data_IF_028636341995
#
_entry.id   IF_028636341995
#
_cell.length_a   1.000
_cell.length_b   1.000
_cell.length_c   1.000
_cell.angle_alpha   90.00
_cell.angle_beta   90.00
_cell.angle_gamma   90.00
#
_symmetry.space_group_name_H-M   'P 1'
#
loop_
_entity.id
_entity.type
_entity.pdbx_description
1 polymer ?
#
# COMPACT_ATOMS: atom_id res chain seq x y z
N UNK A 1 -1.78 3.69 -28.25
CA UNK A 1 -1.28 4.83 -27.74
C UNK A 1 -0.84 5.94 -29.04
N UNK A 2 -1.31 6.70 -29.45
CA UNK A 2 -0.37 7.80 -30.36
C UNK A 2 0.40 8.61 -29.30
N UNK A 3 1.25 9.42 -30.23
CA UNK A 3 1.90 10.56 -29.59
C UNK A 3 0.80 11.92 -29.19
N UNK A 4 -0.06 12.21 -29.89
CA UNK A 4 -1.26 13.31 -29.90
C UNK A 4 -1.99 13.18 -28.04
N UNK A 5 -2.24 11.33 -27.73
CA UNK A 5 -2.90 10.85 -26.64
C UNK A 5 -1.80 10.91 -25.86
N UNK A 6 -0.58 11.14 -26.10
CA UNK A 6 0.58 11.00 -24.93
C UNK A 6 0.83 12.04 -24.54
N UNK A 7 0.95 13.13 -24.89
CA UNK A 7 1.34 14.38 -24.67
C UNK A 7 1.02 14.58 -22.91
N UNK A 8 -0.36 14.62 -23.46
CA UNK A 8 -0.97 15.32 -21.59
C UNK A 8 -0.98 14.46 -20.87
N UNK A 9 -0.76 13.26 -21.17
CA UNK A 9 -0.55 12.19 -20.20
C UNK A 9 0.61 12.32 -19.19
N UNK A 10 1.70 12.58 -20.28
CA UNK A 10 3.22 12.71 -19.53
C UNK A 10 3.38 13.87 -18.24
N UNK A 11 2.59 14.42 -18.58
CA UNK A 11 2.16 15.67 -17.04
C UNK A 11 1.57 14.67 -15.59
N UNK A 12 0.70 14.48 -16.06
CA UNK A 12 -0.07 13.67 -15.06
C UNK A 12 0.41 12.40 -14.84
N UNK A 13 1.15 11.74 -15.41
CA UNK A 13 2.17 10.50 -15.01
C UNK A 13 3.53 11.05 -14.05
N UNK A 14 3.57 12.27 -14.55
CA UNK A 14 4.78 12.72 -13.77
C UNK A 14 4.35 13.53 -12.12
N UNK A 15 3.00 13.89 -12.49
CA UNK A 15 2.33 13.73 -10.43
C UNK A 15 1.34 12.99 -9.61
N UNK A 16 1.80 11.54 -10.82
CA UNK A 16 1.20 10.46 -9.86
C UNK A 16 -0.74 10.40 -9.70
N UNK A 17 -1.08 11.26 -11.01
CA UNK A 17 -2.30 10.88 -11.31
C UNK A 17 -2.79 10.40 -12.34
N UNK A 18 -2.57 9.58 -12.76
CA UNK A 18 -2.81 8.71 -13.84
C UNK A 18 -3.28 7.31 -12.89
N UNK A 19 -4.90 6.84 -13.42
CA UNK A 19 -4.72 5.67 -12.95
C UNK A 19 -3.92 4.56 -13.43
N UNK A 20 -4.01 3.32 -13.21
CA UNK A 20 -2.71 1.68 -13.28
C UNK A 20 -3.20 1.49 -15.00
N UNK A 21 -4.20 1.74 -15.41
CA UNK A 21 -4.24 1.10 -16.76
C UNK A 21 -3.93 2.65 -17.68
N UNK A 22 -3.88 3.43 -17.33
CA UNK A 22 -3.44 5.23 -18.30
C UNK A 22 -2.14 4.84 -18.00
N UNK A 23 -1.37 4.92 -16.83
CA UNK A 23 -0.24 4.67 -16.69
C UNK A 23 1.06 3.65 -17.41
N UNK A 24 -0.14 2.36 -17.08
CA UNK A 24 0.78 1.49 -17.91
C UNK A 24 0.82 1.33 -19.35
N UNK A 25 -0.97 1.98 -20.10
CA UNK A 25 -0.40 2.24 -21.29
C UNK A 25 0.55 3.36 -21.95
N UNK A 26 0.49 4.19 -21.20
CA UNK A 26 1.52 5.45 -21.41
C UNK A 26 3.50 5.14 -21.27
N UNK A 27 3.25 4.20 -20.27
CA UNK A 27 4.64 3.57 -20.19
C UNK A 27 5.00 2.72 -21.18
N UNK A 28 3.97 1.84 -21.64
CA UNK A 28 4.37 0.85 -22.98
C UNK A 28 4.88 1.78 -24.04
N UNK A 29 4.10 3.01 -24.24
CA UNK A 29 3.91 3.85 -25.76
C UNK A 29 5.95 4.49 -25.20
N UNK A 30 6.17 5.01 -23.92
CA UNK A 30 7.43 5.59 -23.51
C UNK A 30 8.21 4.69 -24.52
N UNK A 31 8.31 3.44 -23.73
CA UNK A 31 9.31 2.67 -24.13
C UNK A 31 9.53 2.55 -26.08
N UNK A 32 8.67 2.65 -26.70
CA UNK A 32 8.49 2.86 -28.30
C UNK A 32 8.83 4.05 -28.89
N UNK A 33 8.53 5.09 -28.05
CA UNK A 33 8.55 6.40 -28.64
C UNK A 33 9.56 7.54 -28.01
N UNK A 34 10.90 7.00 -28.54
CA UNK A 34 12.04 8.38 -28.14
C UNK A 34 11.54 9.44 -28.12
N UNK A 35 10.46 10.14 -28.97
CA UNK A 35 10.11 11.52 -29.22
C UNK A 35 9.57 12.02 -27.23
N UNK A 36 8.55 11.14 -27.07
CA UNK A 36 7.14 11.15 -26.10
C UNK A 36 8.62 10.59 -24.64
N UNK A 37 9.40 9.56 -24.61
CA UNK A 37 10.67 9.21 -23.67
C UNK A 37 11.36 11.01 -23.25
N UNK A 38 11.54 11.60 -24.30
CA UNK A 38 12.65 12.80 -23.89
C UNK A 38 12.11 13.94 -23.50
N UNK A 39 10.48 13.90 -24.40
CA UNK A 39 9.58 15.28 -23.36
C UNK A 39 9.29 14.47 -21.49
N UNK A 40 8.81 13.64 -21.29
CA UNK A 40 9.26 13.22 -19.99
C UNK A 40 10.29 13.45 -19.42
N UNK A 41 11.53 13.18 -19.50
CA UNK A 41 12.31 13.60 -18.94
C UNK A 41 13.02 15.46 -18.81
N UNK A 42 12.36 15.93 -19.78
CA UNK A 42 12.19 17.64 -20.01
C UNK A 42 11.30 17.88 -18.54
N UNK A 43 10.18 17.01 -18.63
CA UNK A 43 8.60 17.63 -17.32
C UNK A 43 9.48 17.04 -16.15
N UNK A 44 9.89 15.78 -15.82
CA UNK A 44 10.84 15.50 -14.62
C UNK A 44 12.20 16.85 -14.27
N UNK A 45 12.89 17.03 -15.31
CA UNK A 45 13.98 18.20 -15.29
C UNK A 45 13.00 19.51 -14.72
N UNK A 46 11.92 19.89 -15.50
CA UNK A 46 11.31 21.09 -14.78
C UNK A 46 10.79 21.01 -13.58
N UNK A 47 10.19 19.76 -13.40
CA UNK A 47 9.56 19.52 -11.63
C UNK A 47 10.98 19.24 -10.36
N UNK A 48 11.94 18.71 -10.90
CA UNK A 48 13.06 19.08 -10.56
C UNK A 48 13.48 20.37 -9.74
N UNK A 49 13.66 21.05 -10.59
CA UNK A 49 14.16 22.45 -10.72
C UNK A 49 13.07 23.15 -9.61
N UNK A 50 11.88 23.29 -10.13
CA UNK A 50 10.91 23.98 -8.95
C UNK A 50 10.70 23.81 -7.99
N UNK A 51 10.89 22.05 -7.31
CA UNK A 51 11.31 21.40 -6.17
C UNK A 51 12.69 22.24 -5.53
N UNK A 52 13.64 22.60 -6.16
CA UNK A 52 14.86 22.72 -5.64
C UNK A 52 15.02 24.14 -5.51
N UNK A 53 13.99 25.61 -6.40
CA UNK A 53 13.79 26.53 -5.84
C UNK A 53 12.97 26.71 -4.95
N UNK A 54 11.77 25.70 -4.62
CA UNK A 54 11.02 25.73 -3.31
C UNK A 54 11.14 26.24 -2.15
N UNK A 55 10.68 27.37 -1.69
CA UNK A 55 11.00 27.75 -0.09
C UNK A 55 10.92 26.75 0.68
N UNK A 56 11.59 26.74 1.65
CA UNK A 56 11.70 25.33 3.04
C UNK A 56 10.28 25.73 3.84
N UNK A 57 8.99 25.34 3.41
CA UNK A 57 8.08 25.43 4.00
C UNK A 57 8.85 25.30 5.49
N UNK A 58 8.37 25.65 6.85
CA UNK A 58 8.61 24.99 7.85
C UNK A 58 6.98 24.72 8.39
N UNK A 59 7.41 23.39 8.88
CA UNK A 59 6.12 22.77 9.94
C UNK A 59 6.17 23.11 10.94
N UNK A 60 5.01 24.05 11.86
CA UNK A 60 5.17 24.31 13.23
C UNK A 60 5.72 23.39 14.30
N UNK A 61 6.28 23.74 15.04
CA UNK A 61 7.17 22.92 15.74
C UNK A 61 5.92 21.97 16.74
N UNK A 62 4.65 22.69 16.92
CA UNK A 62 3.71 21.62 17.76
C UNK A 62 3.15 20.72 16.94
N UNK A 63 3.11 21.06 15.59
CA UNK A 63 2.40 19.66 15.12
C UNK A 63 4.06 19.13 14.66
N UNK A 64 5.06 19.37 14.35
CA UNK A 64 5.82 18.64 14.44
C UNK A 64 6.28 17.27 15.23
N UNK A 65 6.07 17.66 17.05
CA UNK A 65 6.64 17.25 17.95
C UNK A 65 5.14 16.17 17.70
N UNK A 66 3.44 16.61 17.43
CA UNK A 66 2.73 16.06 17.16
C UNK A 66 2.96 14.60 16.23
N UNK A 67 3.48 14.39 15.56
CA UNK A 67 3.91 14.05 14.30
C UNK A 67 5.10 13.11 14.68
N UNK A 68 5.99 13.44 15.41
CA UNK A 68 7.15 12.22 16.45
C UNK A 68 6.41 11.82 17.33
N UNK A 69 5.84 12.57 17.86
CA UNK A 69 4.62 10.97 19.16
C UNK A 69 4.24 10.32 18.56
N UNK A 70 3.43 9.86 17.10
CA UNK A 70 2.50 9.24 16.57
C UNK A 70 3.15 8.40 15.76
N UNK A 71 4.05 8.64 15.26
CA UNK A 71 4.85 7.88 14.09
C UNK A 71 5.79 7.10 15.10
N UNK A 72 6.16 7.30 16.55
CA UNK A 72 7.09 6.61 17.72
C UNK A 72 6.32 5.45 18.02
N UNK A 73 4.66 5.76 18.31
CA UNK A 73 3.89 4.59 19.13
C UNK A 73 3.49 3.88 18.38
N UNK A 74 4.05 2.70 18.56
CA UNK A 74 3.56 0.99 18.30
C UNK A 74 1.98 1.27 18.71
N UNK A 75 1.45 0.82 17.78
CA UNK A 75 -0.31 0.67 18.64
C UNK A 75 -0.28 0.01 19.63
N UNK A 76 -0.95 0.89 21.05
CA UNK A 76 -0.80 -0.18 22.27
C UNK A 76 -1.87 -1.64 21.83
N UNK A 77 -1.46 -2.35 21.98
CA UNK A 77 -1.68 -4.03 21.75
C UNK A 77 -2.67 -3.97 23.03
N UNK A 78 -4.16 -4.22 22.11
CA UNK A 78 -5.36 -4.02 22.85
C UNK A 78 -4.81 -5.93 23.98
N UNK A 79 -4.60 -5.18 24.99
CA UNK A 79 -4.61 -6.48 26.02
C UNK A 79 -6.31 -6.35 26.34
N UNK A 80 -6.70 -7.55 26.06
CA UNK A 80 -8.32 -7.72 26.72
C UNK A 80 -8.74 -7.14 27.89
N UNK A 81 -9.09 -6.07 28.37
CA UNK A 81 -9.40 -5.23 29.21
C UNK A 81 -11.00 -6.23 29.38
N UNK A 82 -10.99 -7.26 30.73
CA UNK A 82 -12.40 -7.76 30.91
C UNK A 82 -13.51 -6.91 31.39
N UNK A 83 -14.22 -6.38 30.72
CA UNK A 83 -15.40 -5.65 30.86
C UNK A 83 -15.75 -5.72 32.25
N UNK A 84 -15.66 -6.20 33.19
CA UNK A 84 -16.62 -6.20 34.39
C UNK A 84 -17.44 -5.05 34.25
N UNK A 85 -18.61 -4.81 33.98
CA UNK A 85 -19.80 -4.54 33.74
C UNK A 85 -19.92 -4.04 35.43
N UNK A 86 -19.71 -2.39 35.69
CA UNK A 86 -20.56 -1.88 36.56
C UNK A 86 -21.33 -0.72 36.43
N UNK A 87 -23.10 -1.03 36.17
CA UNK A 87 -24.01 -0.39 36.21
C UNK A 87 -24.08 0.62 37.28
N UNK A 88 -24.07 2.33 36.93
CA UNK A 88 -24.11 2.95 38.03
C UNK A 88 -25.19 4.33 36.62
N UNK A 89 -25.83 4.30 37.75
CA UNK A 89 -26.54 5.50 37.14
C UNK A 89 -25.84 6.84 37.37
N UNK A 90 -26.38 8.20 36.70
CA UNK A 90 -26.85 9.01 36.61
C UNK A 90 -27.48 9.93 35.45
N UNK A 91 -28.67 10.15 35.37
CA UNK A 91 -29.17 11.34 34.69
C UNK A 91 -28.96 12.86 35.50
N UNK A 92 -28.38 13.95 34.80
CA UNK A 92 -28.54 15.44 34.63
C UNK A 92 -27.86 16.45 34.51
N UNK A 93 -27.96 17.34 33.26
CA UNK A 93 -27.47 17.99 32.67
C UNK A 93 -27.74 19.11 31.49
N UNK A 94 -28.61 18.94 31.04
CA UNK A 94 -29.34 19.94 30.04
C UNK A 94 -29.39 21.69 30.67
N UNK A 95 -29.03 22.04 29.52
CA UNK A 95 -29.10 23.45 29.41
C UNK A 95 -27.89 24.56 30.52
N UNK A 96 -26.98 25.25 29.50
CA UNK A 96 -26.69 26.22 29.48
C UNK A 96 -26.09 26.79 27.89
N UNK A 97 -26.62 27.21 27.31
CA UNK A 97 -25.81 29.14 27.09
C UNK A 97 -24.67 29.00 25.83
N UNK A 98 -24.60 29.35 24.85
CA UNK A 98 -25.24 29.82 23.76
C UNK A 98 -23.48 30.69 24.04
N UNK A 99 -23.71 31.60 22.56
CA UNK A 99 -22.55 32.38 22.44
C UNK A 99 -21.02 31.96 21.73
N UNK A 100 -21.12 31.11 20.43
CA UNK A 100 -19.96 31.29 19.88
C UNK A 100 -20.18 30.98 18.67
N UNK A 101 -21.41 31.92 17.80
CA UNK A 101 -21.36 32.24 16.47
C UNK A 101 -20.27 33.35 15.14
N UNK A 102 -19.33 32.62 14.96
CA UNK A 102 -18.18 32.89 14.34
C UNK A 102 -17.22 32.42 14.07
N UNK A 103 -17.16 31.40 13.01
CA UNK A 103 -16.10 30.31 13.22
C UNK A 103 -16.53 29.09 11.51
N UNK A 104 -17.34 29.31 11.24
CA UNK A 104 -17.78 28.12 10.15
C UNK A 104 -16.65 28.33 8.97
N UNK A 105 -15.78 28.09 9.27
CA UNK A 105 -15.04 27.80 7.92
C UNK A 105 -15.58 25.67 7.75
N UNK A 106 -15.14 25.42 6.74
CA UNK A 106 -15.97 24.50 6.07
C UNK A 106 -15.22 23.56 6.23
N UNK A 107 -15.78 22.68 7.40
CA UNK A 107 -15.63 21.25 8.06
C UNK A 107 -16.63 20.71 7.27
N UNK A 108 -16.38 20.40 5.71
CA UNK A 108 -16.86 19.64 5.19
C UNK A 108 -16.54 17.90 6.53
N UNK A 109 -17.03 17.20 6.59
CA UNK A 109 -17.26 16.23 7.66
C UNK A 109 -16.46 15.03 6.88
N UNK A 110 -15.13 14.62 6.92
CA UNK A 110 -14.60 13.36 6.21
C UNK A 110 -15.79 12.36 5.81
N UNK A 111 -16.18 12.47 4.57
CA UNK A 111 -17.15 11.06 3.81
C UNK A 111 -17.06 10.04 4.69
N UNK A 112 -17.59 9.09 5.63
CA UNK A 112 -17.58 8.00 5.90
C UNK A 112 -17.03 7.32 5.43
N UNK A 113 -16.03 6.08 5.20
CA UNK A 113 -15.47 5.50 4.44
C UNK A 113 -16.84 4.93 3.77
N UNK A 114 -16.74 4.40 2.42
CA UNK A 114 -17.65 3.48 2.00
C UNK A 114 -17.26 2.41 2.69
N UNK A 115 -18.69 1.11 2.98
CA UNK A 115 -18.38 -0.12 3.28
C UNK A 115 -16.82 -0.52 2.29
N UNK A 116 -16.52 -0.44 1.31
CA UNK A 116 -15.25 -0.66 0.72
C UNK A 116 -14.01 -0.42 1.03
N UNK A 117 -14.22 0.74 1.69
CA UNK A 117 -12.89 1.30 2.23
C UNK A 117 -12.46 0.66 4.10
N UNK A 118 -13.57 0.18 4.05
CA UNK A 118 -13.29 -0.61 6.02
C UNK A 118 -12.09 -1.76 5.86
N UNK A 119 -11.71 -1.95 6.68
CA UNK A 119 -10.23 -3.09 6.67
C UNK A 119 -11.27 -4.24 6.69
N UNK A 120 -11.05 -5.47 6.32
CA UNK A 120 -11.87 -6.73 6.49
C UNK A 120 -11.05 -7.64 6.46
N UNK A 121 -10.72 -8.25 7.86
CA UNK A 121 -9.85 -9.00 8.55
C UNK A 121 -10.45 -10.63 7.84
N UNK A 122 -9.78 -11.53 7.06
CA UNK A 122 -9.98 -12.40 6.87
C UNK A 122 -8.82 -13.74 6.91
N UNK A 123 -9.19 -14.83 7.28
CA UNK A 123 -8.10 -15.98 7.29
C UNK A 123 -7.91 -16.38 5.45
N UNK A 124 -6.63 -16.42 5.22
CA UNK A 124 -6.19 -16.21 3.63
C UNK A 124 -5.34 -17.86 3.60
N UNK A 125 -5.56 -18.50 3.20
CA UNK A 125 -3.90 -19.70 2.60
C UNK A 125 -3.45 -18.92 1.57
N UNK A 126 -2.32 -19.23 1.21
CA UNK A 126 -1.35 -19.58 0.27
C UNK A 126 0.49 -19.44 0.43
N UNK A 127 1.09 -18.64 -0.40
CA UNK A 127 2.87 -18.73 -0.36
C UNK A 127 3.05 -17.05 0.07
N UNK A 128 4.18 -17.44 1.09
CA UNK A 128 4.77 -16.17 1.38
C UNK A 128 6.31 -16.38 0.65
N UNK A 129 6.53 -14.84 0.47
CA UNK A 129 7.92 -15.27 -0.24
C UNK A 129 8.53 -13.72 -0.04
N UNK A 130 9.41 -13.20 -0.41
CA UNK A 130 10.27 -12.00 -0.59
C UNK A 130 10.05 -11.82 -2.19
N UNK A 131 9.39 -10.58 -2.70
CA UNK A 131 8.99 -10.19 -4.17
C UNK A 131 10.35 -9.71 -4.61
N UNK A 132 11.33 -9.09 -3.78
CA UNK A 132 12.59 -8.57 -3.90
C UNK A 132 13.04 -9.70 -4.60
N UNK A 133 13.74 -10.62 -3.82
CA UNK A 133 14.62 -12.11 -3.55
C UNK A 133 13.93 -12.88 -4.71
N UNK A 134 12.96 -13.07 -4.99
CA UNK A 134 12.99 -13.83 -6.37
C UNK A 134 12.99 -13.06 -7.39
N UNK A 135 12.88 -11.65 -7.40
CA UNK A 135 13.02 -10.93 -8.53
C UNK A 135 14.97 -11.02 -8.75
N UNK A 136 15.71 -10.51 -8.17
CA UNK A 136 16.94 -10.58 -8.15
C UNK A 136 17.51 -12.07 -8.37
N UNK A 137 16.77 -13.19 -7.77
CA UNK A 137 17.03 -14.34 -8.56
C UNK A 137 16.55 -14.25 -9.98
N UNK A 138 15.72 -13.71 -10.71
CA UNK A 138 14.92 -14.12 -12.11
C UNK A 138 16.06 -12.63 -12.97
N UNK A 139 16.56 -11.94 -12.52
CA UNK A 139 17.05 -10.66 -13.18
C UNK A 139 18.14 -10.55 -12.54
N UNK A 140 19.37 -11.49 -12.71
CA UNK A 140 20.56 -11.05 -11.65
C UNK A 140 21.42 -9.64 -11.70
N UNK A 141 21.16 -9.19 -13.06
CA UNK A 141 21.96 -8.14 -13.80
C UNK A 141 21.23 -6.63 -13.30
N UNK A 142 20.05 -7.31 -12.98
CA UNK A 142 19.00 -5.57 -12.40
C UNK A 142 19.58 -4.99 -11.60
N UNK A 143 19.80 -4.24 -11.46
CA UNK A 143 20.33 -2.75 -9.63
C UNK A 143 19.16 -2.87 -9.19
N UNK A 144 19.44 -3.38 -8.05
CA UNK A 144 17.81 -3.34 -6.92
C UNK A 144 18.19 -1.86 -5.72
N UNK A 145 17.60 -0.97 -6.01
CA UNK A 145 18.03 0.41 -5.25
C UNK A 145 17.76 0.14 -4.03
N UNK A 146 16.53 -0.32 -3.25
CA UNK A 146 16.31 -0.59 -1.68
C UNK A 146 16.82 -2.14 -1.59
N UNK A 147 17.55 -1.82 -0.63
CA UNK A 147 17.52 -3.09 0.55
C UNK A 147 17.03 -4.02 1.39
N UNK A 148 15.81 -3.49 1.77
CA UNK A 148 15.30 -3.93 2.43
C UNK A 148 14.14 -5.20 1.78
N UNK A 149 13.38 -6.34 2.28
CA UNK A 149 12.82 -7.33 1.74
C UNK A 149 11.71 -6.64 1.86
N UNK A 150 10.95 -7.39 0.80
CA UNK A 150 9.28 -6.96 -0.08
C UNK A 150 8.69 -8.13 0.50
N UNK A 151 8.08 -8.76 1.59
CA UNK A 151 7.10 -9.48 1.76
C UNK A 151 6.00 -9.57 0.84
N UNK A 152 5.37 -10.69 0.12
CA UNK A 152 4.04 -10.77 -0.57
C UNK A 152 3.32 -12.30 0.33
N UNK A 153 2.18 -12.47 0.11
CA UNK A 153 1.38 -13.25 0.16
C UNK A 153 0.79 -13.50 -1.05
N UNK A 154 1.10 -14.88 -2.00
CA UNK A 154 0.32 -15.38 -2.87
C UNK A 154 -0.47 -16.20 -2.40
N UNK A 155 -1.76 -16.24 -2.63
CA UNK A 155 -3.18 -17.01 -2.53
C UNK A 155 -3.01 -18.21 -3.36
N UNK A 156 -3.84 -19.09 -2.71
CA UNK A 156 -4.11 -20.15 -3.48
C UNK A 156 -5.26 -19.78 -4.72
N UNK A 157 -5.92 -18.68 -4.67
CA UNK A 157 -6.69 -18.20 -5.76
C UNK A 157 -5.70 -17.24 -6.86
N UNK A 158 -4.53 -17.22 -6.57
CA UNK A 158 -3.75 -16.61 -7.47
C UNK A 158 -3.38 -15.12 -7.08
N UNK A 159 -4.05 -14.27 -5.85
CA UNK A 159 -4.12 -12.73 -5.82
C UNK A 159 -2.50 -12.93 -4.86
N UNK A 160 -2.09 -11.82 -5.46
CA UNK A 160 -0.91 -10.94 -4.86
C UNK A 160 -0.86 -10.50 -3.78
N UNK A 161 -1.01 -10.43 -2.33
CA UNK A 161 -1.04 -9.36 -1.68
C UNK A 161 0.16 -8.30 -1.04
N UNK A 162 0.62 -7.65 -1.29
CA UNK A 162 1.48 -6.64 -0.34
C UNK A 162 1.64 -6.93 1.21
N UNK A 163 2.61 -7.69 1.84
CA UNK A 163 2.57 -7.82 3.83
C UNK A 163 3.07 -6.62 4.23
N UNK A 164 2.35 -6.06 5.35
CA UNK A 164 3.16 -4.51 5.61
C UNK A 164 4.38 -5.19 6.59
N UNK A 165 5.47 -4.37 6.63
CA UNK A 165 6.20 -4.84 7.43
C UNK A 165 6.38 -4.68 9.21
N UNK A 166 6.46 -5.64 9.42
CA UNK A 166 6.33 -6.15 11.12
C UNK A 166 6.24 -7.37 11.44
N UNK A 167 6.82 -7.90 13.17
CA UNK A 167 7.17 -8.78 13.48
C UNK A 167 7.11 -10.27 13.29
N UNK A 168 5.81 -10.12 13.03
CA UNK A 168 4.82 -11.48 12.52
C UNK A 168 5.32 -11.78 11.18
N UNK A 169 5.77 -10.86 9.88
CA UNK A 169 5.92 -11.15 8.73
C UNK A 169 6.81 -11.75 8.66
N UNK A 170 8.19 -10.73 9.77
CA UNK A 170 9.42 -11.19 9.82
C UNK A 170 9.49 -12.50 9.95
N UNK A 171 8.90 -12.85 10.97
CA UNK A 171 9.22 -14.28 11.59
C UNK A 171 8.22 -15.21 10.55
N UNK A 172 7.65 -14.78 9.76
CA UNK A 172 7.69 -15.80 8.37
C UNK A 172 8.78 -16.22 7.56
N UNK A 173 9.23 -14.54 7.59
CA UNK A 173 10.74 -14.86 6.44
C UNK A 173 11.57 -15.16 7.18
N UNK A 174 12.13 -15.37 8.21
CA UNK A 174 13.21 -15.33 9.04
C UNK A 174 14.02 -16.92 9.06
N UNK A 175 12.85 -17.73 9.36
CA UNK A 175 13.93 -19.34 9.81
C UNK A 175 14.53 -20.13 8.87
N UNK A 176 14.32 -19.69 7.20
CA UNK A 176 14.75 -20.71 6.49
C UNK A 176 15.02 -19.68 4.94
N UNK A 177 15.63 -17.77 5.06
CA UNK A 177 15.24 -17.41 4.00
C UNK A 177 14.21 -16.66 3.50
N UNK A 178 14.47 -16.24 2.29
CA UNK A 178 13.25 -15.46 1.04
C UNK A 178 12.78 -16.49 0.74
N UNK A 179 13.22 -17.88 0.61
CA UNK A 179 11.98 -19.25 -0.01
C UNK A 179 10.55 -19.22 0.36
N UNK A 180 9.93 -19.33 -0.95
CA UNK A 180 8.49 -19.34 -0.96
C UNK A 180 8.17 -20.41 0.45
N UNK A 181 6.62 -20.01 0.96
CA UNK A 181 7.04 -20.65 1.84
C UNK A 181 4.70 -21.09 2.33
N UNK A 182 4.10 -22.29 2.27
CA UNK A 182 2.77 -22.41 2.76
C UNK A 182 2.54 -22.27 3.94
N UNK A 183 1.65 -20.94 3.81
CA UNK A 183 1.03 -20.71 5.17
C UNK A 183 -0.35 -20.01 5.09
N UNK A 184 -0.92 -20.27 6.15
CA UNK A 184 -1.99 -19.56 6.46
C UNK A 184 -1.92 -18.27 7.18
N UNK A 185 -2.56 -17.08 6.86
CA UNK A 185 -2.28 -15.65 7.89
C UNK A 185 -4.37 -15.74 8.44
N UNK A 186 -3.95 -15.11 9.14
CA UNK A 186 -5.15 -14.41 9.66
C UNK A 186 -4.55 -12.73 8.76
N UNK A 187 -5.31 -12.48 8.38
CA UNK A 187 -4.66 -10.71 7.72
C UNK A 187 -6.08 -9.83 8.31
N UNK A 188 -5.70 -8.13 8.28
CA UNK A 188 -6.65 -7.36 7.96
C UNK A 188 -5.96 -6.53 6.64
N UNK A 189 -7.08 -6.71 5.61
CA UNK A 189 -6.83 -6.08 4.22
C UNK A 189 -7.59 -4.94 4.36
N UNK A 190 -6.24 -4.28 3.35
CA UNK A 190 -6.74 -2.86 2.87
C UNK A 190 -7.18 -2.59 1.51
N UNK A 191 -8.43 -2.88 0.76
CA UNK A 191 -8.40 -3.54 -0.28
C UNK A 191 -8.03 -2.20 -1.58
N UNK A 192 -8.24 -1.06 -1.06
CA UNK A 192 -8.08 0.17 -2.09
C UNK A 192 -6.31 -0.04 -2.51
N UNK A 193 -5.64 -0.29 -1.17
CA UNK A 193 -4.29 -0.29 -1.60
C UNK A 193 -3.46 -2.22 -1.58
N UNK A 194 -4.12 -2.76 -1.68
CA UNK A 194 -4.07 -4.51 -1.99
C UNK A 194 -2.90 -4.53 -1.11
N UNK A 195 -2.67 -4.06 0.14
CA UNK A 195 -2.06 -4.30 1.49
C UNK A 195 -2.64 -5.05 2.46
N UNK A 196 -2.36 -5.51 3.41
CA UNK A 196 -2.15 -6.72 4.29
C UNK A 196 -1.70 -6.57 5.94
N UNK A 197 -1.95 -5.92 6.80
CA UNK A 197 -1.28 -6.40 8.00
C UNK A 197 -1.78 -7.33 8.64
N UNK A 198 -0.62 -8.32 8.60
CA UNK A 198 -1.04 -9.92 9.06
C UNK A 198 -0.82 -10.11 10.75
N UNK A 199 -1.67 -10.29 11.31
CA UNK A 199 -2.14 -10.00 12.62
C UNK A 199 -2.04 -12.11 13.10
N UNK A 200 -2.08 -12.86 12.52
CA UNK A 200 -1.42 -13.86 12.60
C UNK A 200 -0.69 -15.31 11.54
N UNK A 201 0.21 -15.88 11.83
CA UNK A 201 0.76 -17.00 10.92
C UNK A 201 0.60 -18.36 11.37
N UNK A 202 -0.06 -19.28 11.03
CA UNK A 202 0.07 -20.41 10.78
C UNK A 202 1.15 -21.26 10.61
N UNK A 203 1.73 -21.93 10.15
CA UNK A 203 2.98 -22.80 9.12
C UNK A 203 2.40 -23.85 8.59
N UNK A 204 1.71 -24.24 7.20
CA UNK A 204 1.30 -25.39 7.11
C UNK A 204 2.30 -26.31 6.35
N UNK A 205 3.02 -26.66 6.75
CA UNK A 205 4.17 -27.61 6.13
C UNK A 205 4.85 -27.03 5.37
N UNK A 206 5.91 -28.28 4.74
CA UNK A 206 6.34 -27.55 3.30
C UNK A 206 5.35 -28.52 2.82
N UNK A 207 5.14 -27.10 0.98
CA UNK A 207 4.23 -27.61 0.10
C UNK A 207 4.94 -28.93 -0.72
N UNK A 208 4.30 -29.76 -0.86
CA UNK A 208 4.86 -30.89 -1.48
C UNK A 208 4.44 -30.52 -2.84
N UNK A 209 4.14 -29.73 -3.52
CA UNK A 209 3.30 -29.37 -4.81
C UNK A 209 4.66 -28.23 -5.33
N UNK A 210 5.71 -28.66 -6.12
CA UNK A 210 6.77 -27.86 -6.91
C UNK A 210 5.75 -26.49 -7.15
N UNK A 211 6.27 -25.52 -7.67
CA UNK A 211 5.54 -24.39 -8.08
C UNK A 211 5.30 -24.71 -9.68
N UNK A 212 4.35 -24.83 -10.62
CA UNK A 212 3.81 -25.07 -11.71
C UNK A 212 5.05 -23.58 -12.24
N UNK A 213 5.78 -23.67 -13.06
CA UNK A 213 6.88 -22.32 -13.29
C UNK A 213 6.39 -21.48 -14.76
N UNK A 214 5.10 -21.36 -14.94
CA UNK A 214 3.86 -20.84 -15.56
C UNK A 214 2.83 -20.44 -14.89
N UNK A 215 3.05 -20.29 -13.87
CA UNK A 215 2.30 -19.01 -12.70
C UNK A 215 2.28 -17.79 -12.67
N UNK A 216 3.24 -17.25 -12.57
CA UNK A 216 3.67 -15.85 -12.58
C UNK A 216 3.63 -15.19 -14.37
N UNK A 217 3.59 -15.85 -14.80
CA UNK A 217 3.30 -15.85 -16.82
C UNK A 217 1.60 -16.16 -16.83
N UNK A 218 0.83 -17.20 -16.48
CA UNK A 218 -0.47 -16.80 -16.15
C UNK A 218 -1.43 -16.09 -15.07
N UNK A 219 -0.30 -15.65 -14.79
CA UNK A 219 -1.07 -14.48 -13.94
C UNK A 219 -0.78 -13.03 -14.52
N UNK A 220 0.14 -12.40 -15.10
CA UNK A 220 0.70 -11.19 -16.39
C UNK A 220 -0.44 -11.82 -17.77
N UNK A 221 -0.66 -13.10 -17.80
CA UNK A 221 -2.01 -12.95 -18.91
C UNK A 221 -2.84 -13.30 -18.76
N UNK A 222 -3.89 -13.23 -17.65
CA UNK A 222 -4.84 -12.99 -17.46
C UNK A 222 -5.43 -11.54 -16.74
N UNK A 223 -4.28 -10.42 -16.89
CA UNK A 223 -4.37 -9.41 -16.59
C UNK A 223 -4.29 -8.71 -18.23
N UNK A 224 -3.76 -9.38 -18.99
CA UNK A 224 -4.01 -8.54 -20.72
C UNK A 224 -5.55 -9.59 -21.08
N UNK A 225 -5.86 -10.37 -20.62
CA UNK A 225 -7.08 -11.12 -21.48
C UNK A 225 -8.32 -10.85 -20.47
N UNK A 226 -8.41 -9.63 -19.65
CA UNK A 226 -10.15 -9.30 -18.90
C UNK A 226 -10.63 -8.51 -20.98
N UNK A 227 -11.60 -8.78 -21.08
CA UNK A 227 -12.00 -8.14 -21.70
C UNK A 227 -13.22 -6.77 -21.03
N UNK A 228 -13.04 -5.19 -22.13
CA UNK A 228 -13.31 -4.15 -22.01
C UNK A 228 -15.04 -4.50 -22.00
#
# INVERSE_FOLDING_TARGET
>A
MDCEAAEPLIEALCDDELDVAAAASLLAHLESCAGCASLRREVETRKAAVQEARPIDRLPDEVRARLVRQVGRKAPSRRKASWAVSTGLAALGLVAGGVAGGFVLRHVPPRPPALADLPVVREVAGEVFCLRCALASLFPDTPVLDQRHLPVLRTDEGEVITLLDGPVTEAALARKGCAGRRVVLTVRLYPVQEIAEVLSVRAVGPSSVPPPRDAVTAAAARVAAAPR
#
